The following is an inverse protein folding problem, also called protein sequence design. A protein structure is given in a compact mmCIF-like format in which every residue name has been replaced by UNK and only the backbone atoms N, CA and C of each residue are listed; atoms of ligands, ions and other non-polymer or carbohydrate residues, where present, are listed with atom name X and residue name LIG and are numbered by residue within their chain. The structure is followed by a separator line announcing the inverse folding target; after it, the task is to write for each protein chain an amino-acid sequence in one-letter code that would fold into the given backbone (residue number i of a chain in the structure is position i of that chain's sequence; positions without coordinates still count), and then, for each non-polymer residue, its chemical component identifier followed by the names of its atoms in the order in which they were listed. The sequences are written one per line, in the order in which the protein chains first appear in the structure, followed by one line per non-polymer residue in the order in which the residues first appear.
data_IF_589150362619
#
_entry.id   IF_589150362619
#
_cell.length_a   1.000
_cell.length_b   1.000
_cell.length_c   1.000
_cell.angle_alpha   90.00
_cell.angle_beta   90.00
_cell.angle_gamma   90.00
#
_symmetry.space_group_name_H-M   'P 1'
#
loop_
_entity.id
_entity.type
_entity.pdbx_description
1 polymer ?
#
# COMPACT_ATOMS: atom_id res chain seq x y z
N UNK A 1 -60.10 -3.46 -1.62
CA UNK A 1 -58.88 -3.34 -1.03
C UNK A 1 -58.11 -3.81 -2.10
N UNK A 2 -57.07 -2.77 -2.65
CA UNK A 2 -56.15 -3.03 -3.48
C UNK A 2 -54.81 -3.53 -2.71
N UNK A 3 -54.01 -4.61 -2.23
CA UNK A 3 -53.18 -5.23 -2.16
C UNK A 3 -52.16 -4.25 -3.49
N UNK A 4 -51.62 -3.19 -3.36
CA UNK A 4 -50.79 -2.64 -4.56
C UNK A 4 -49.15 -2.09 -4.17
N UNK A 5 -48.42 -3.65 -4.65
CA UNK A 5 -47.14 -2.83 -5.33
C UNK A 5 -45.95 -2.11 -4.43
N UNK A 6 -45.39 -3.58 -3.73
CA UNK A 6 -44.19 -3.43 -3.48
C UNK A 6 -43.56 -4.33 -4.02
N UNK A 7 -43.12 -4.87 -5.07
CA UNK A 7 -42.41 -5.41 -5.81
C UNK A 7 -40.83 -4.70 -6.22
N UNK A 8 -40.02 -4.58 -5.59
CA UNK A 8 -38.91 -5.22 -5.46
C UNK A 8 -38.11 -4.12 -7.38
N UNK A 9 -37.53 -2.71 -7.04
CA UNK A 9 -36.77 -2.18 -7.84
C UNK A 9 -35.28 -2.90 -7.46
N UNK A 10 -35.47 -3.94 -8.55
CA UNK A 10 -34.35 -5.06 -8.66
C UNK A 10 -33.25 -4.07 -9.63
N UNK A 11 -32.46 -3.19 -9.29
CA UNK A 11 -31.55 -2.36 -10.52
C UNK A 11 -31.04 -3.29 -11.10
N UNK A 12 -31.38 -3.16 -12.61
CA UNK A 12 -31.01 -3.84 -13.66
C UNK A 12 -28.96 -3.66 -13.37
N UNK A 13 -28.60 -4.48 -12.92
CA UNK A 13 -27.07 -4.56 -12.73
C UNK A 13 -26.91 -5.41 -13.98
N UNK A 14 -25.91 -4.50 -14.43
CA UNK A 14 -25.19 -4.69 -15.53
C UNK A 14 -24.01 -5.87 -15.58
N UNK A 15 -24.16 -7.15 -16.31
CA UNK A 15 -23.85 -8.51 -16.06
C UNK A 15 -22.14 -8.18 -17.19
N UNK A 16 -22.31 -7.12 -18.08
CA UNK A 16 -20.72 -7.42 -19.25
C UNK A 16 -20.48 -5.32 -18.48
N UNK A 17 -18.53 -5.61 -18.96
CA UNK A 17 -18.16 -4.21 -18.83
C UNK A 17 -17.50 -4.98 -20.34
N UNK A 18 -17.52 -3.31 -20.98
CA UNK A 18 -17.01 -3.86 -22.26
C UNK A 18 -15.10 -3.43 -22.04
N UNK A 19 -14.31 -4.31 -22.45
CA UNK A 19 -12.99 -4.36 -22.27
C UNK A 19 -11.75 -4.48 -23.10
N UNK A 20 -10.78 -3.59 -23.38
CA UNK A 20 -9.90 -4.30 -24.33
C UNK A 20 -8.73 -4.30 -23.91
N UNK A 21 -7.94 -4.92 -24.78
CA UNK A 21 -6.57 -5.22 -24.79
C UNK A 21 -5.78 -4.51 -24.55
N UNK A 22 -5.29 -3.88 -23.38
CA UNK A 22 -3.98 -3.21 -22.99
C UNK A 22 -2.73 -3.38 -23.35
N UNK A 23 -1.34 -2.72 -23.94
CA UNK A 23 -0.24 -3.45 -24.34
C UNK A 23 0.10 -3.33 -22.73
N UNK A 24 0.79 -4.38 -22.32
CA UNK A 24 1.09 -4.46 -20.98
C UNK A 24 2.04 -3.70 -20.64
N UNK A 25 1.03 -2.55 -19.81
CA UNK A 25 2.20 -1.25 -18.83
C UNK A 25 2.43 -1.96 -17.07
N UNK A 26 3.60 -1.31 -16.89
CA UNK A 26 3.78 -1.97 -15.88
C UNK A 26 3.68 -2.03 -14.45
N UNK A 27 1.54 -2.03 -14.27
CA UNK A 27 1.22 -2.04 -13.51
C UNK A 27 0.74 -3.43 -13.11
N UNK A 28 1.56 -4.10 -12.21
CA UNK A 28 1.52 -5.13 -11.26
C UNK A 28 1.51 -4.86 -9.90
N UNK A 29 0.52 -4.36 -9.52
CA UNK A 29 -0.59 -3.89 -8.18
C UNK A 29 -1.47 -5.38 -8.32
N UNK A 30 -0.76 -6.06 -6.86
CA UNK A 30 -1.78 -6.96 -6.63
C UNK A 30 -2.68 -6.48 -5.10
N UNK A 31 -3.82 -6.81 -5.29
CA UNK A 31 -4.82 -6.05 -4.25
C UNK A 31 -5.47 -7.32 -3.82
N UNK A 32 -5.19 -7.44 -2.50
CA UNK A 32 -6.28 -8.95 -1.66
C UNK A 32 -7.55 -8.37 -0.69
N UNK A 33 -8.49 -8.77 -1.26
CA UNK A 33 -10.11 -8.59 -0.61
C UNK A 33 -10.40 -9.47 -0.19
N UNK A 34 -11.22 -9.75 1.02
CA UNK A 34 -11.82 -10.60 1.51
C UNK A 34 -11.88 -10.70 3.31
N UNK A 35 -12.86 -11.02 3.60
CA UNK A 35 -13.50 -10.58 5.28
C UNK A 35 -12.16 -10.65 5.96
N UNK A 36 -12.53 -10.18 7.30
CA UNK A 36 -11.51 -10.54 8.67
C UNK A 36 -11.09 -11.33 9.08
N UNK A 37 -10.26 -12.18 8.97
CA UNK A 37 -9.55 -12.91 9.36
C UNK A 37 -9.28 -14.71 8.11
N UNK A 38 -9.46 -14.11 6.77
CA UNK A 38 -9.50 -14.94 5.58
C UNK A 38 -8.02 -15.22 5.54
N UNK A 39 -6.94 -14.64 6.51
CA UNK A 39 -5.87 -15.03 6.06
C UNK A 39 -4.71 -14.16 5.10
N UNK A 40 -5.50 -13.56 4.31
CA UNK A 40 -4.97 -12.10 3.32
C UNK A 40 -3.74 -11.80 3.83
N UNK A 41 -3.21 -11.08 5.20
CA UNK A 41 -2.11 -11.48 5.56
C UNK A 41 -1.12 -12.41 5.31
N UNK A 42 -1.34 -13.46 6.21
CA UNK A 42 -0.78 -14.68 5.80
C UNK A 42 -0.18 -15.19 4.51
N UNK A 43 -1.19 -15.13 3.60
CA UNK A 43 -0.80 -15.23 1.92
C UNK A 43 -0.08 -14.11 1.25
N UNK A 44 -0.48 -13.30 1.65
CA UNK A 44 0.49 -11.83 1.31
C UNK A 44 2.06 -12.93 1.73
N UNK A 45 2.48 -12.72 3.07
CA UNK A 45 3.58 -13.19 3.43
C UNK A 45 4.49 -13.90 3.06
N UNK A 46 3.43 -15.14 2.58
CA UNK A 46 3.53 -16.71 2.01
C UNK A 46 4.19 -15.83 0.30
N UNK A 47 3.42 -15.27 -0.45
CA UNK A 47 4.06 -14.67 -1.72
C UNK A 47 5.12 -13.88 -1.53
N UNK A 48 5.77 -13.38 -0.40
CA UNK A 48 6.84 -12.24 -0.56
C UNK A 48 7.85 -13.18 -0.51
N UNK A 49 7.26 -14.12 0.77
CA UNK A 49 8.59 -15.00 1.44
C UNK A 49 9.23 -16.40 -0.14
N UNK A 50 8.00 -16.58 -1.03
CA UNK A 50 8.62 -18.01 -1.71
C UNK A 50 8.89 -16.84 -3.28
N UNK A 51 8.77 -15.89 -3.74
CA UNK A 51 8.94 -15.12 -4.89
C UNK A 51 9.34 -13.62 -4.60
N UNK A 52 10.32 -13.59 -3.81
CA UNK A 52 10.48 -12.11 -3.44
C UNK A 52 11.18 -11.08 -4.50
N UNK A 53 11.77 -12.04 -5.71
CA UNK A 53 11.79 -11.09 -7.24
C UNK A 53 10.42 -10.70 -7.77
N UNK A 54 9.08 -11.00 -7.36
CA UNK A 54 7.96 -10.79 -8.64
C UNK A 54 7.28 -10.14 -7.18
N UNK A 55 7.57 -10.57 -5.22
CA UNK A 55 6.55 -10.04 -5.00
C UNK A 55 7.45 -8.78 -4.06
N UNK A 56 6.60 -7.84 -3.79
CA UNK A 56 7.04 -6.86 -2.67
C UNK A 56 6.16 -5.58 -2.47
N UNK A 57 6.03 -5.38 -0.92
CA UNK A 57 5.32 -4.40 -0.32
C UNK A 57 5.93 -2.82 -0.22
N UNK A 58 5.41 -1.97 -0.90
CA UNK A 58 5.55 -0.51 -0.38
C UNK A 58 5.73 -0.18 1.10
N UNK A 59 6.31 0.56 1.78
CA UNK A 59 6.82 0.88 3.22
C UNK A 59 5.44 2.35 3.08
N UNK A 60 4.77 1.67 4.33
CA UNK A 60 3.47 2.87 3.78
C UNK A 60 4.22 4.22 5.02
N UNK A 61 3.40 5.35 4.72
CA UNK A 61 3.18 6.49 5.99
C UNK A 61 2.55 6.32 6.85
N UNK A 62 3.46 6.90 8.25
CA UNK A 62 2.54 6.77 9.29
C UNK A 62 3.09 8.19 10.13
N UNK A 63 2.17 9.15 10.62
CA UNK A 63 2.36 10.61 11.79
C UNK A 63 2.78 9.98 13.50
N UNK A 64 2.46 8.48 13.42
CA UNK A 64 3.11 8.14 14.43
C UNK A 64 4.65 8.09 14.56
N UNK A 65 5.32 8.31 15.87
CA UNK A 65 6.19 8.68 16.49
C UNK A 65 7.38 7.11 16.31
N UNK A 66 8.47 7.20 15.79
CA UNK A 66 9.14 5.78 15.47
C UNK A 66 9.33 5.00 17.16
N UNK A 67 9.10 3.66 17.33
CA UNK A 67 9.72 3.22 18.78
C UNK A 67 10.56 2.72 18.17
N UNK A 68 11.50 1.91 19.60
CA UNK A 68 12.70 1.61 20.07
C UNK A 68 13.33 0.54 18.71
N UNK A 69 14.22 1.19 17.76
CA UNK A 69 14.44 -0.26 17.06
C UNK A 69 13.85 0.03 15.62
N UNK A 70 12.90 1.00 15.71
CA UNK A 70 12.06 1.25 14.31
C UNK A 70 13.12 1.87 13.49
N UNK A 71 13.07 2.01 11.90
CA UNK A 71 14.01 3.03 10.94
C UNK A 71 13.28 3.10 9.97
N UNK A 72 13.32 4.54 9.46
CA UNK A 72 13.22 5.19 8.39
C UNK A 72 12.99 4.62 7.05
N UNK A 73 11.99 4.48 6.58
CA UNK A 73 11.94 3.80 5.33
C UNK A 73 11.86 2.46 5.80
N UNK A 74 12.13 1.66 6.52
CA UNK A 74 11.61 -0.03 6.89
C UNK A 74 10.40 -0.31 7.36
N UNK A 75 9.94 -0.31 8.25
CA UNK A 75 8.59 -0.33 8.78
C UNK A 75 7.59 0.83 8.33
N UNK A 76 8.34 1.86 8.20
CA UNK A 76 7.32 3.04 8.11
C UNK A 76 8.30 4.36 7.40
N UNK A 77 7.53 5.21 6.71
CA UNK A 77 7.66 6.59 6.56
C UNK A 77 7.82 7.60 7.48
N UNK A 78 8.53 7.74 8.03
CA UNK A 78 8.05 8.69 9.47
C UNK A 78 7.45 10.28 9.39
N UNK A 79 6.20 10.70 9.34
CA UNK A 79 5.98 12.23 9.03
C UNK A 79 5.34 12.60 10.47
N UNK A 80 5.20 14.48 10.24
CA UNK A 80 4.40 14.80 11.27
C UNK A 80 3.07 15.16 11.00
N UNK A 81 2.26 14.63 12.10
CA UNK A 81 0.76 14.50 11.42
C UNK A 81 0.24 15.82 10.68
N UNK A 82 0.65 17.38 11.31
CA UNK A 82 0.02 18.19 10.31
C UNK A 82 0.58 18.22 8.94
N UNK A 83 1.95 17.55 8.12
CA UNK A 83 1.84 17.09 7.33
C UNK A 83 1.57 16.48 6.34
N UNK A 84 1.00 15.44 7.19
CA UNK A 84 0.03 14.19 6.86
C UNK A 84 -1.48 14.52 6.71
N UNK A 85 -1.55 15.17 7.58
CA UNK A 85 -3.12 16.28 7.06
C UNK A 85 -3.19 16.73 6.02
N UNK A 86 -1.99 17.66 5.75
CA UNK A 86 -2.05 18.48 4.64
C UNK A 86 -2.12 17.84 3.05
N UNK A 87 -0.96 16.99 3.13
CA UNK A 87 -1.43 15.87 2.28
C UNK A 87 -2.40 14.96 1.72
N UNK A 88 -3.07 14.97 2.97
CA UNK A 88 -4.84 13.76 2.84
C UNK A 88 -5.60 14.84 2.33
N UNK A 89 -5.23 15.97 2.84
CA UNK A 89 -6.58 17.13 2.31
C UNK A 89 -6.81 17.46 1.27
N UNK A 90 -4.96 17.38 0.58
CA UNK A 90 -4.66 17.74 -0.97
C UNK A 90 -4.77 16.42 -2.15
N UNK A 91 -5.26 15.11 -1.33
CA UNK A 91 -5.55 14.21 -1.74
C UNK A 91 -4.59 13.41 -2.71
N UNK A 92 -3.24 13.54 -1.88
CA UNK A 92 -1.85 12.78 -1.95
C UNK A 92 -2.10 11.46 -1.74
N UNK A 93 -2.90 11.01 -1.30
CA UNK A 93 -2.97 9.56 -0.53
C UNK A 93 -4.15 8.60 -1.15
N UNK A 94 -3.54 7.40 -1.44
CA UNK A 94 -4.66 6.67 -2.61
C UNK A 94 -5.72 5.90 -0.91
N UNK A 95 -4.69 5.53 -0.43
CA UNK A 95 -5.27 4.89 0.76
C UNK A 95 -4.89 5.58 2.10
N UNK A 96 -5.39 5.86 3.36
CA UNK A 96 -5.26 6.66 4.64
C UNK A 96 -6.26 6.16 5.72
N UNK A 97 -5.75 6.11 6.72
CA UNK A 97 -6.89 5.65 7.80
C UNK A 97 -6.13 6.27 9.25
N UNK A 98 -7.24 6.53 10.52
CA UNK A 98 -6.37 6.85 11.71
C UNK A 98 -6.81 5.73 12.36
N UNK A 99 -5.45 5.50 13.56
CA UNK A 99 -5.36 4.79 14.67
C UNK A 99 -4.51 5.32 15.85
N UNK A 100 -5.47 5.05 16.82
CA UNK A 100 -4.93 5.39 18.12
C UNK A 100 -4.51 7.13 18.19
N UNK A 101 -5.23 7.66 17.22
CA UNK A 101 -4.47 8.93 17.19
C UNK A 101 -3.27 9.66 16.03
N UNK A 102 -3.19 9.01 15.20
CA UNK A 102 -2.17 8.74 14.41
C UNK A 102 -2.49 8.55 12.86
N UNK A 103 -2.31 9.04 11.62
CA UNK A 103 -1.98 8.38 10.77
C UNK A 103 -1.39 7.68 9.89
N UNK A 104 -2.13 7.13 8.96
CA UNK A 104 -1.63 6.00 8.39
C UNK A 104 -2.11 5.85 7.11
N UNK A 105 -0.93 5.98 5.87
CA UNK A 105 -1.46 5.81 4.08
C UNK A 105 -0.22 5.42 3.65
N UNK A 106 -0.87 5.40 2.38
CA UNK A 106 -0.11 4.75 1.10
C UNK A 106 -0.44 5.85 -0.54
N UNK A 107 0.67 5.97 -0.75
CA UNK A 107 0.67 6.71 -1.88
C UNK A 107 0.77 6.61 -3.14
N UNK A 108 0.25 6.95 -4.16
CA UNK A 108 1.04 6.29 -5.51
C UNK A 108 2.19 6.51 -6.06
N UNK A 109 2.80 7.73 -5.51
CA UNK A 109 4.47 7.47 -5.55
C UNK A 109 4.86 6.23 -4.94
N UNK A 110 5.03 5.89 -4.29
CA UNK A 110 5.11 4.70 -3.61
C UNK A 110 5.29 3.75 -4.21
N UNK A 111 3.99 3.28 -5.06
CA UNK A 111 3.92 2.23 -6.42
C UNK A 111 4.48 2.49 -7.14
N UNK A 112 4.48 3.57 -7.54
CA UNK A 112 5.46 3.53 -8.88
C UNK A 112 7.06 3.63 -8.76
N UNK A 113 7.52 3.83 -7.49
CA UNK A 113 8.86 3.99 -7.10
C UNK A 113 9.15 2.20 -7.08
N UNK A 114 8.44 1.33 -6.37
CA UNK A 114 8.64 -0.30 -6.81
C UNK A 114 8.44 -0.74 -7.78
N UNK A 115 7.42 -0.44 -8.48
CA UNK A 115 7.97 -0.92 -9.56
C UNK A 115 8.29 -0.41 -10.93
N UNK A 116 9.48 0.72 -10.54
CA UNK A 116 10.22 1.27 -11.54
C UNK A 116 11.88 0.82 -11.07
N UNK A 117 11.81 -0.11 -10.06
CA UNK A 117 12.96 -0.47 -9.29
C UNK A 117 13.98 0.52 -8.87
N UNK A 118 13.47 1.07 -8.24
CA UNK A 118 14.77 2.22 -8.30
C UNK A 118 14.30 2.24 -6.53
N UNK A 119 15.04 1.26 -5.77
CA UNK A 119 15.83 1.22 -4.74
C UNK A 119 17.06 2.35 -4.48
N UNK A 120 16.17 3.63 -3.98
CA UNK A 120 17.39 4.54 -4.09
C UNK A 120 18.40 3.75 -2.55
N UNK A 121 19.64 3.36 -3.25
CA UNK A 121 20.51 2.65 -2.55
C UNK A 121 21.40 3.91 -1.49
N UNK A 122 20.53 4.63 -0.37
CA UNK A 122 20.92 4.88 0.30
C UNK A 122 21.72 4.01 1.80
N UNK A 123 23.20 3.73 1.34
CA UNK A 123 23.86 2.62 2.57
C UNK A 123 25.28 2.62 2.11
N UNK A 124 26.31 3.24 1.25
CA UNK A 124 27.67 2.99 1.14
C UNK A 124 28.10 3.17 2.62
N UNK A 125 27.84 1.63 3.47
CA UNK A 125 28.64 1.48 4.09
C UNK A 125 30.66 1.96 3.59
N UNK A 126 31.14 2.31 4.15
CA UNK A 126 32.23 2.79 4.12
C UNK A 126 33.27 1.59 5.01
N UNK A 127 33.63 0.82 4.40
CA UNK A 127 34.57 -0.50 4.64
C UNK A 127 35.43 0.34 4.48
N UNK A 128 36.20 1.02 5.79
CA UNK A 128 37.67 1.38 6.05
C UNK A 128 38.54 0.32 6.57
N UNK A 129 38.97 -0.42 5.62
CA UNK A 129 40.17 -1.58 5.69
C UNK A 129 41.04 -1.07 6.72
N UNK A 130 41.26 -0.78 7.88
CA UNK A 130 43.04 -0.69 8.53
C UNK A 130 43.62 -2.38 9.10
N UNK A 131 44.20 -3.23 8.80
CA UNK A 131 45.46 -4.16 9.44
C UNK A 131 46.52 -3.00 9.96
N UNK A 132 47.34 -3.14 10.96
CA UNK A 132 48.22 -2.23 11.21
C UNK A 132 48.71 -2.62 12.44
N UNK A 133 49.33 -3.59 13.31
CA UNK A 133 50.25 -3.34 14.39
C UNK A 133 51.58 -4.23 13.73
#
# INVERSE_FOLDING_TARGET
MRESDKDSKIEQVEFYEEVVRATPYGRRVLVLLGAKGVGRRTLKSQLIKHDPVHFAMVVPYTSRSPHDGEQEGREYHFLKREKMKEDIDAGVYMEWGEYNGNFYGTTFRLLKLQVDGHFAASGMGSRGSSMGA
#
